data_IF_238220356740
#
_entry.id   IF_238220356740
#
_cell.length_a   1.000
_cell.length_b   1.000
_cell.length_c   1.000
_cell.angle_alpha   90.00
_cell.angle_beta   90.00
_cell.angle_gamma   90.00
#
_symmetry.space_group_name_H-M   'P 1'
#
loop_
_entity.id
_entity.type
_entity.pdbx_description
1 polymer ?
#
# COMPACT_ATOMS: atom_id res chain seq x y z
N UNK A 1 -16.55 2.17 -2.92
CA UNK A 1 -16.46 2.07 -1.20
C UNK A 1 -16.80 0.65 -0.80
N UNK A 2 -17.93 -0.21 -1.54
CA UNK A 2 -18.37 -1.62 -1.22
C UNK A 2 -17.12 -2.35 -1.38
N UNK A 3 -16.60 -2.59 -2.19
CA UNK A 3 -14.95 -3.34 -2.71
C UNK A 3 -14.13 -2.94 -1.38
N UNK A 4 -13.99 -1.86 -0.99
CA UNK A 4 -13.04 -2.15 -0.10
C UNK A 4 -13.49 -2.71 1.38
N UNK A 5 -14.87 -2.33 1.95
CA UNK A 5 -15.50 -2.99 2.73
C UNK A 5 -15.68 -4.40 2.43
N UNK A 6 -16.09 -5.15 1.41
CA UNK A 6 -15.84 -5.94 1.24
C UNK A 6 -14.80 -6.87 2.03
N UNK A 7 -13.26 -6.48 1.08
CA UNK A 7 -11.99 -6.41 1.65
C UNK A 7 -11.50 -6.78 3.00
N UNK A 8 -12.03 -6.14 3.48
CA UNK A 8 -12.21 -5.59 5.58
C UNK A 8 -12.36 -6.50 6.15
N UNK A 9 -13.43 -7.09 5.15
CA UNK A 9 -14.57 -8.31 6.05
C UNK A 9 -14.12 -9.48 5.93
N UNK A 10 -12.83 -9.77 4.52
CA UNK A 10 -12.33 -10.92 4.13
C UNK A 10 -11.28 -10.83 5.31
N UNK A 11 -10.72 -9.29 5.44
CA UNK A 11 -9.06 -10.00 6.01
C UNK A 11 -9.37 -10.29 7.52
N UNK A 12 -10.29 -9.08 7.97
CA UNK A 12 -11.39 -9.70 9.30
C UNK A 12 -10.93 -11.17 9.69
N UNK A 13 -12.54 -11.54 8.61
CA UNK A 13 -13.03 -13.35 9.01
C UNK A 13 -11.68 -13.88 9.32
N UNK A 14 -10.35 -13.70 7.87
CA UNK A 14 -9.33 -14.58 7.80
C UNK A 14 -8.38 -14.37 9.50
N UNK A 15 -8.46 -13.32 10.10
CA UNK A 15 -7.70 -13.13 11.14
C UNK A 15 -8.53 -14.07 12.25
N UNK A 16 -10.32 -14.08 12.18
CA UNK A 16 -10.58 -14.86 13.14
C UNK A 16 -10.91 -16.58 12.75
N UNK A 17 -10.15 -16.84 11.67
CA UNK A 17 -10.00 -18.06 10.80
C UNK A 17 -8.81 -18.72 11.93
N UNK A 18 -7.66 -17.62 11.13
CA UNK A 18 -6.33 -17.78 11.82
C UNK A 18 -6.15 -18.09 13.59
N UNK A 19 -6.72 -17.09 14.34
CA UNK A 19 -6.73 -17.38 15.81
C UNK A 19 -7.71 -18.56 15.88
N UNK A 20 -8.72 -19.24 15.57
CA UNK A 20 -9.13 -20.24 15.88
C UNK A 20 -8.70 -21.59 15.22
N UNK A 21 -7.91 -21.60 14.46
CA UNK A 21 -6.64 -22.55 14.22
C UNK A 21 -5.48 -22.63 14.92
N UNK A 22 -5.48 -21.68 16.36
CA UNK A 22 -4.33 -22.12 17.23
C UNK A 22 -3.22 -20.79 16.64
N UNK A 23 -3.38 -20.27 15.56
CA UNK A 23 -2.96 -19.06 15.34
C UNK A 23 -1.27 -19.83 14.62
N UNK A 24 -1.11 -20.28 13.92
CA UNK A 24 -0.08 -20.85 12.99
C UNK A 24 0.74 -19.92 12.59
N UNK A 25 2.13 -20.09 12.60
CA UNK A 25 3.23 -20.03 11.48
C UNK A 25 3.14 -18.77 10.82
N UNK A 26 2.66 -17.63 10.24
CA UNK A 26 2.67 -17.08 9.44
C UNK A 26 3.74 -16.47 8.14
N UNK A 27 4.76 -17.59 8.62
CA UNK A 27 5.80 -17.39 7.78
C UNK A 27 5.37 -18.47 6.79
N UNK A 28 6.23 -18.30 5.13
CA UNK A 28 6.10 -19.40 4.10
C UNK A 28 4.97 -18.97 3.20
N UNK A 29 5.17 -19.98 2.27
CA UNK A 29 4.18 -19.67 1.04
C UNK A 29 2.69 -19.76 1.10
N UNK A 30 2.39 -21.14 2.31
CA UNK A 30 0.93 -21.31 2.13
C UNK A 30 0.65 -20.62 4.08
N UNK A 31 0.44 -19.76 3.78
CA UNK A 31 -0.26 -19.22 5.34
C UNK A 31 -1.61 -17.84 5.44
N UNK A 32 -2.09 -17.95 6.25
CA UNK A 32 -2.84 -17.14 6.51
C UNK A 32 -2.38 -15.66 6.40
N UNK A 33 -1.22 -15.52 6.74
CA UNK A 33 -1.00 -14.06 6.38
C UNK A 33 -1.22 -13.47 4.89
N UNK A 34 -1.30 -14.05 4.07
CA UNK A 34 -1.77 -13.58 2.42
C UNK A 34 -3.43 -13.14 2.62
N UNK A 35 -4.45 -14.02 2.95
CA UNK A 35 -5.51 -13.52 3.10
C UNK A 35 -5.78 -12.76 3.77
N UNK A 36 -5.01 -12.75 5.22
CA UNK A 36 -5.11 -11.08 5.66
C UNK A 36 -4.49 -9.88 5.40
N UNK A 37 -3.30 -10.20 4.84
CA UNK A 37 -2.29 -8.77 4.61
C UNK A 37 -3.42 -8.61 3.02
N UNK A 38 -3.92 -9.36 2.21
CA UNK A 38 -4.49 -8.58 0.79
C UNK A 38 -5.94 -7.66 1.21
N UNK A 39 -6.69 -8.80 2.41
CA UNK A 39 -7.95 -8.19 2.95
C UNK A 39 -7.64 -6.71 3.21
N UNK A 40 -7.04 -6.74 4.35
CA UNK A 40 -6.73 -5.64 5.06
C UNK A 40 -6.21 -4.71 4.04
N UNK A 41 -4.80 -4.70 3.41
CA UNK A 41 -4.30 -3.64 2.80
C UNK A 41 -5.24 -2.95 1.82
N UNK A 42 -5.75 -4.08 0.83
CA UNK A 42 -6.51 -3.90 0.09
C UNK A 42 -7.86 -3.05 -0.01
N UNK A 43 -8.51 -3.59 1.30
CA UNK A 43 -9.60 -2.32 1.88
C UNK A 43 -9.11 -1.16 2.10
N UNK A 44 -7.48 -0.93 2.63
CA UNK A 44 -7.14 0.23 3.03
C UNK A 44 -6.76 1.36 1.33
N UNK A 45 -6.29 0.80 0.72
CA UNK A 45 -6.16 1.06 -0.96
C UNK A 45 -7.43 1.47 -1.46
N UNK A 46 -7.79 0.65 -1.50
CA UNK A 46 -9.52 0.66 -2.35
C UNK A 46 -10.60 1.91 -1.82
N UNK A 47 -10.23 1.97 0.07
CA UNK A 47 -10.95 3.29 -0.03
C UNK A 47 -9.98 4.71 0.43
N UNK A 48 -8.98 4.53 0.01
CA UNK A 48 -8.05 5.33 -0.32
C UNK A 48 -8.30 6.45 -1.44
N UNK A 49 -8.35 5.07 -2.26
CA UNK A 49 -8.28 5.79 -3.89
C UNK A 49 -9.84 6.49 -4.14
N UNK A 50 -10.80 5.12 -3.45
CA UNK A 50 -12.36 6.57 -3.25
C UNK A 50 -12.48 7.76 -2.90
N UNK A 51 -11.46 8.00 -1.72
CA UNK A 51 -11.09 9.06 -1.28
C UNK A 51 -11.01 10.05 -2.24
N UNK A 52 -9.74 9.76 -2.99
CA UNK A 52 -9.19 10.52 -3.81
C UNK A 52 -10.23 11.18 -5.25
N UNK A 53 -10.94 9.80 -5.48
CA UNK A 53 -11.86 10.35 -6.36
C UNK A 53 -12.61 11.38 -6.25
N UNK A 54 -13.06 11.54 -4.67
CA UNK A 54 -14.27 12.65 -4.41
C UNK A 54 -13.56 13.54 -4.77
N UNK A 55 -11.97 13.77 -4.53
CA UNK A 55 -11.52 14.63 -4.74
C UNK A 55 -11.07 15.82 -6.03
N UNK A 56 -11.31 14.50 -7.12
CA UNK A 56 -10.82 14.89 -8.55
C UNK A 56 -11.93 15.27 -9.35
N UNK A 57 -11.84 16.27 -10.65
CA UNK A 57 -13.13 16.37 -11.11
C UNK A 57 -13.91 15.40 -11.52
N UNK A 58 -15.62 15.57 -11.64
CA UNK A 58 -16.17 14.45 -12.02
C UNK A 58 -16.20 14.26 -13.73
N UNK A 59 -15.69 12.68 -13.72
CA UNK A 59 -15.86 12.28 -15.51
C UNK A 59 -16.17 11.36 -15.32
N UNK A 60 -17.62 10.62 -15.53
CA UNK A 60 -18.27 9.49 -16.29
C UNK A 60 -17.15 8.51 -16.54
N UNK A 61 -16.52 8.76 -17.90
CA UNK A 61 -16.07 7.73 -18.16
C UNK A 61 -14.41 7.45 -17.45
N UNK A 62 -14.03 8.52 -17.07
CA UNK A 62 -12.72 8.15 -15.94
C UNK A 62 -13.06 7.92 -14.38
N UNK A 63 -14.47 8.16 -14.16
CA UNK A 63 -14.74 7.15 -12.98
C UNK A 63 -15.02 5.92 -12.67
N UNK A 64 -15.46 5.86 -13.62
CA UNK A 64 -15.85 4.20 -14.08
C UNK A 64 -14.94 3.52 -14.37
N UNK A 65 -13.93 3.84 -15.26
CA UNK A 65 -12.74 3.34 -15.49
C UNK A 65 -12.02 2.95 -14.83
N UNK A 66 -11.88 3.65 -13.91
CA UNK A 66 -10.84 3.84 -12.47
C UNK A 66 -12.06 2.58 -11.53
N UNK A 67 -12.82 2.87 -11.24
CA UNK A 67 -13.63 2.19 -10.19
C UNK A 67 -13.34 0.87 -10.48
N UNK A 68 -14.20 0.38 -12.06
CA UNK A 68 -13.46 -0.75 -12.41
C UNK A 68 -12.25 -1.93 -12.02
N UNK A 69 -11.28 -0.69 -12.70
CA UNK A 69 -9.85 -1.39 -12.63
C UNK A 69 -9.68 -1.73 -10.98
N UNK A 70 -9.62 -0.75 -9.94
CA UNK A 70 -9.99 -1.00 -8.60
C UNK A 70 -10.46 -1.84 -7.70
N UNK A 71 -11.93 -1.72 -8.74
CA UNK A 71 -12.44 -3.33 -8.17
C UNK A 71 -11.76 -4.88 -8.52
N UNK A 72 -11.24 -4.68 -9.34
CA UNK A 72 -10.73 -6.03 -9.78
C UNK A 72 -9.57 -6.63 -8.60
N UNK A 73 -9.60 -5.82 -7.33
CA UNK A 73 -8.47 -6.12 -6.69
C UNK A 73 -9.48 -7.42 -5.54
N UNK A 74 -10.85 -7.12 -6.14
CA UNK A 74 -12.12 -8.49 -4.89
C UNK A 74 -11.79 -9.75 -5.79
N UNK A 75 -11.68 -9.64 -7.05
CA UNK A 75 -11.84 -11.26 -7.52
C UNK A 75 -10.35 -11.65 -7.33
N UNK A 76 -9.35 -10.94 -7.36
CA UNK A 76 -7.80 -11.12 -7.10
C UNK A 76 -7.57 -11.95 -5.89
N UNK A 77 -8.05 -11.25 -4.58
CA UNK A 77 -8.12 -11.25 -3.21
C UNK A 77 -9.15 -12.94 -3.59
N UNK A 78 -10.19 -12.94 -3.95
CA UNK A 78 -10.74 -14.03 -3.53
C UNK A 78 -9.91 -15.34 -3.85
N UNK A 79 -9.45 -15.29 -5.51
CA UNK A 79 -8.63 -16.29 -5.49
C UNK A 79 -7.43 -16.68 -5.01
N UNK A 80 -6.76 -15.26 -3.82
CA UNK A 80 -5.74 -15.72 -2.94
C UNK A 80 -6.10 -16.57 -1.84
N UNK A 81 -7.47 -16.24 -1.56
CA UNK A 81 -8.43 -17.07 -0.22
C UNK A 81 -8.43 -18.11 -0.44
N UNK A 82 -9.07 -18.87 -2.00
CA UNK A 82 -9.36 -19.81 -2.23
C UNK A 82 -7.94 -20.64 -2.53
N UNK A 83 -6.56 -20.47 -2.57
CA UNK A 83 -5.73 -21.15 -2.83
C UNK A 83 -4.93 -21.80 -1.30
N UNK A 84 -5.63 -20.25 -0.97
CA UNK A 84 -5.40 -20.55 0.78
C UNK A 84 -5.75 -22.01 1.41
N UNK A 85 -7.50 -21.63 1.31
CA UNK A 85 -8.47 -22.88 1.86
C UNK A 85 -7.93 -24.26 0.67
N UNK A 86 -7.32 -24.23 -0.12
CA UNK A 86 -6.69 -25.31 -0.81
C UNK A 86 -5.65 -25.48 -0.04
N UNK A 87 -5.30 -25.55 0.68
CA UNK A 87 -3.58 -25.51 1.26
C UNK A 87 -2.62 -25.04 0.23
N UNK A 88 -2.29 -24.58 -0.69
CA UNK A 88 -1.43 -24.26 -1.95
C UNK A 88 -1.34 -22.87 -1.95
N UNK A 89 0.18 -22.84 -2.56
CA UNK A 89 0.70 -21.73 -2.97
C UNK A 89 -0.52 -20.81 -3.88
N UNK A 90 -0.38 -19.25 -3.53
CA UNK A 90 -1.56 -18.84 -4.46
C UNK A 90 -0.63 -17.99 -5.41
N UNK A 91 0.36 -17.85 -5.28
CA UNK A 91 1.03 -17.18 -5.92
C UNK A 91 3.00 -18.04 -6.51
N UNK A 92 2.87 -17.68 -7.83
CA UNK A 92 4.12 -18.61 -8.55
C UNK A 92 3.80 -20.12 -8.42
N UNK A 93 2.97 -20.72 -8.26
CA UNK A 93 2.80 -21.78 -8.08
C UNK A 93 1.65 -22.71 -9.84
N UNK A 94 2.64 -23.76 -10.45
CA UNK A 94 2.67 -24.47 -11.14
C UNK A 94 2.83 -25.36 -11.43
N UNK A 95 2.22 -26.17 -10.05
CA UNK A 95 2.35 -27.66 -10.00
C UNK A 95 0.94 -28.33 -10.60
N UNK A 96 0.13 -27.58 -11.06
CA UNK A 96 -1.30 -28.04 -11.67
C UNK A 96 -1.30 -26.71 -12.81
N UNK A 97 -2.25 -27.17 -14.11
CA UNK A 97 -2.54 -26.57 -14.83
C UNK A 97 -3.32 -25.13 -13.95
N UNK A 98 -4.18 -25.88 -13.56
CA UNK A 98 -5.31 -25.15 -12.72
C UNK A 98 -4.48 -23.94 -11.81
N UNK A 99 -3.43 -24.04 -11.67
CA UNK A 99 -3.03 -23.44 -10.44
C UNK A 99 -1.79 -22.07 -10.99
N UNK A 100 -1.38 -22.70 -12.65
CA UNK A 100 -1.19 -21.81 -13.31
C UNK A 100 -2.00 -20.51 -13.62
N UNK A 101 -3.16 -21.17 -14.42
CA UNK A 101 -4.19 -20.13 -14.87
C UNK A 101 -4.93 -19.39 -13.63
N UNK A 102 -5.35 -20.10 -12.39
CA UNK A 102 -5.03 -18.56 -11.16
C UNK A 102 -4.10 -18.12 -10.82
N UNK A 103 -2.74 -18.16 -10.90
CA UNK A 103 -1.81 -17.34 -11.27
C UNK A 103 -1.74 -16.16 -12.06
N UNK A 104 -2.34 -16.59 -13.06
CA UNK A 104 -2.31 -16.05 -14.88
C UNK A 104 -3.15 -15.06 -14.31
N UNK A 105 -4.89 -15.35 -14.15
CA UNK A 105 -5.65 -14.23 -13.58
C UNK A 105 -5.52 -13.69 -12.60
N UNK A 106 -4.75 -14.09 -11.88
CA UNK A 106 -4.61 -13.27 -10.13
C UNK A 106 -3.34 -11.75 -11.14
N UNK A 107 -2.55 -12.21 -11.98
CA UNK A 107 -1.72 -11.26 -12.48
C UNK A 107 -2.42 -10.07 -13.55
N UNK A 108 -3.33 -10.61 -14.60
CA UNK A 108 -4.75 -10.03 -15.28
C UNK A 108 -5.43 -8.86 -14.25
N UNK A 109 -5.55 -9.55 -12.86
CA UNK A 109 -6.68 -8.03 -12.09
C UNK A 109 -5.32 -7.51 -11.82
N UNK A 110 -4.40 -7.69 -11.11
CA UNK A 110 -3.58 -6.36 -10.84
C UNK A 110 -3.14 -5.59 -11.51
N UNK A 111 -3.21 -5.99 -13.02
CA UNK A 111 -2.73 -4.90 -13.65
C UNK A 111 -3.64 -4.27 -14.46
N UNK A 112 -4.78 -4.79 -14.44
CA UNK A 112 -6.39 -4.00 -13.72
C UNK A 112 -6.06 -2.88 -12.73
N UNK A 113 -5.45 -3.38 -11.84
CA UNK A 113 -5.66 -2.30 -10.72
C UNK A 113 -4.43 -1.57 -10.86
N UNK A 114 -3.41 -1.70 -10.99
CA UNK A 114 -2.34 -0.87 -11.41
C UNK A 114 -2.25 0.46 -12.90
N UNK A 115 -3.68 -0.19 -13.82
CA UNK A 115 -3.99 0.76 -14.79
C UNK A 115 -4.49 1.70 -13.98
N UNK A 116 -5.79 1.11 -12.97
CA UNK A 116 -6.24 2.19 -12.43
C UNK A 116 -5.95 2.93 -11.03
N UNK A 117 -4.87 2.71 -11.01
CA UNK A 117 -4.10 3.72 -9.95
C UNK A 117 -3.15 4.77 -10.80
N UNK A 118 -2.91 4.22 -11.65
CA UNK A 118 -1.80 4.97 -12.80
C UNK A 118 -2.79 6.56 -13.39
N UNK A 119 -4.65 5.78 -13.78
CA UNK A 119 -5.18 6.82 -14.45
C UNK A 119 -5.65 8.06 -13.19
N UNK A 120 -6.26 7.34 -12.24
CA UNK A 120 -5.61 8.36 -10.74
C UNK A 120 -4.73 8.84 -10.44
N UNK A 121 -3.43 8.49 -10.80
CA UNK A 121 -2.20 9.39 -10.41
C UNK A 121 -1.96 10.41 -11.38
N UNK A 122 -2.40 10.18 -12.53
CA UNK A 122 -2.20 11.22 -13.94
C UNK A 122 -3.25 12.54 -13.50
N UNK A 123 -4.58 11.51 -13.28
CA UNK A 123 -5.85 13.02 -12.68
C UNK A 123 -5.31 13.72 -11.90
N UNK A 124 -4.17 13.56 -10.70
CA UNK A 124 -4.17 13.70 -9.47
C UNK A 124 -3.38 15.50 -10.10
N UNK A 125 -2.77 15.16 -11.30
CA UNK A 125 -1.92 16.24 -11.30
C UNK A 125 -2.65 17.30 -11.92
N UNK A 126 -4.36 17.42 -12.43
CA UNK A 126 -5.03 18.37 -12.57
C UNK A 126 -6.16 18.83 -11.11
N UNK A 127 -6.85 19.52 -11.56
CA UNK A 127 -7.29 20.39 -10.38
C UNK A 127 -8.28 19.57 -9.33
N UNK A 128 -7.49 19.54 -8.09
CA UNK A 128 -8.15 18.65 -6.40
C UNK A 128 -8.69 19.79 -6.05
N UNK A 129 -10.15 19.25 -5.62
CA UNK A 129 -10.87 19.56 -4.38
C UNK A 129 -9.72 19.81 -2.99
N UNK A 130 -9.96 21.05 -2.20
CA UNK A 130 -9.59 21.09 -0.90
C UNK A 130 -8.29 22.24 -0.74
N UNK A 131 -7.51 22.24 0.25
CA UNK A 131 -6.23 22.84 0.39
C UNK A 131 -5.41 22.11 -0.37
N UNK A 132 -4.23 23.20 -0.54
CA UNK A 132 -2.74 23.29 -0.94
C UNK A 132 -2.32 21.93 -0.55
N UNK A 133 -2.01 21.62 0.78
CA UNK A 133 -1.62 20.87 1.63
C UNK A 133 -2.01 19.24 1.23
N UNK A 134 -3.47 18.87 0.62
CA UNK A 134 -4.23 17.95 0.72
C UNK A 134 -3.74 17.87 -0.75
N UNK A 135 -3.69 18.63 -1.80
CA UNK A 135 -3.25 18.29 -3.39
C UNK A 135 -1.72 17.60 -3.04
N UNK A 136 -0.76 17.98 -2.60
CA UNK A 136 0.39 17.96 -1.65
C UNK A 136 0.18 16.26 -1.90
N UNK A 137 -0.57 16.20 -0.87
CA UNK A 137 -0.50 14.24 -0.51
C UNK A 137 -1.12 13.87 -1.10
N UNK A 138 -1.78 14.21 -2.00
CA UNK A 138 -2.78 13.59 -3.31
C UNK A 138 -1.52 12.79 -3.96
N UNK A 139 -1.08 14.04 -4.71
CA UNK A 139 -0.25 13.84 -5.96
C UNK A 139 1.32 12.89 -5.23
N UNK A 140 1.63 13.06 -4.43
CA UNK A 140 3.06 12.76 -3.23
C UNK A 140 2.52 11.35 -2.84
N UNK A 141 1.53 10.87 -2.98
CA UNK A 141 0.96 9.79 -2.13
C UNK A 141 0.73 9.11 -3.26
N UNK A 142 0.13 9.02 -4.29
CA UNK A 142 -0.29 8.53 -5.74
C UNK A 142 0.99 8.27 -6.37
N UNK A 143 2.23 9.13 -6.47
CA UNK A 143 3.76 8.99 -6.61
C UNK A 143 4.35 7.98 -5.87
N UNK A 144 4.12 7.56 -4.89
CA UNK A 144 4.79 6.52 -4.05
C UNK A 144 3.72 4.96 -3.83
N UNK A 145 2.45 5.46 -4.68
CA UNK A 145 1.43 4.47 -4.88
C UNK A 145 2.24 3.84 -6.40
N UNK A 146 2.39 4.32 -7.09
CA UNK A 146 2.95 3.84 -8.27
C UNK A 146 4.38 3.19 -8.27
N UNK A 147 5.51 3.73 -7.55
CA UNK A 147 6.81 3.21 -7.05
C UNK A 147 6.61 1.87 -5.97
N UNK A 148 5.06 1.85 -5.79
CA UNK A 148 4.75 0.32 -5.28
C UNK A 148 4.51 -0.69 -6.14
N UNK A 149 3.86 -0.30 -6.70
CA UNK A 149 3.26 -0.98 -8.28
C UNK A 149 4.76 -1.43 -8.92
N UNK A 150 6.00 -0.44 -9.38
CA UNK A 150 6.79 -1.01 -9.65
C UNK A 150 7.74 -1.99 -8.72
N UNK A 151 7.78 -1.84 -7.66
CA UNK A 151 8.43 -2.24 -6.86
C UNK A 151 7.57 -4.13 -6.68
N UNK A 152 6.43 -4.41 -6.61
CA UNK A 152 5.56 -5.29 -6.89
C UNK A 152 6.06 -6.05 -8.57
N UNK A 153 6.08 -5.35 -8.81
CA UNK A 153 6.67 -5.71 -10.48
C UNK A 153 8.29 -6.25 -10.14
N UNK A 154 8.75 -6.30 -9.46
CA UNK A 154 10.40 -6.80 -9.11
C UNK A 154 9.92 -7.69 -8.11
N UNK A 155 8.85 -8.03 -7.62
CA UNK A 155 9.02 -9.23 -7.12
C UNK A 155 8.25 -10.46 -7.74
N UNK A 156 7.55 -10.05 -8.87
CA UNK A 156 7.08 -10.86 -9.93
C UNK A 156 8.17 -11.37 -10.85
N UNK A 157 8.94 -10.69 -10.96
CA UNK A 157 10.22 -10.88 -12.08
C UNK A 157 10.93 -11.84 -11.48
N UNK A 158 11.65 -11.70 -9.69
CA UNK A 158 12.69 -12.40 -9.30
C UNK A 158 11.92 -13.67 -8.99
N UNK A 159 10.34 -13.52 -8.58
CA UNK A 159 9.54 -15.44 -8.19
C UNK A 159 9.58 -15.67 -9.52
N UNK A 160 9.59 -15.30 -10.83
CA UNK A 160 9.46 -15.68 -12.27
C UNK A 160 11.13 -16.52 -11.98
N UNK A 161 11.78 -15.95 -12.13
CA UNK A 161 13.40 -16.11 -12.20
C UNK A 161 13.41 -17.19 -11.31
N UNK A 162 12.98 -17.40 -9.93
CA UNK A 162 13.36 -18.46 -9.10
C UNK A 162 12.42 -19.51 -9.62
N UNK A 163 11.28 -18.90 -10.31
CA UNK A 163 10.58 -20.62 -10.72
C UNK A 163 9.96 -21.00 -9.72
N UNK A 164 9.52 -20.78 -8.72
CA UNK A 164 8.38 -20.97 -7.44
C UNK A 164 8.04 -20.35 -6.47
N UNK A 165 7.35 -20.49 -5.39
CA UNK A 165 6.84 -19.53 -4.60
C UNK A 165 7.68 -19.83 -2.92
N UNK A 166 8.61 -20.32 -3.26
CA UNK A 166 9.98 -20.40 -1.90
C UNK A 166 11.01 -19.54 -2.37
N UNK A 167 11.33 -18.42 -1.47
CA UNK A 167 11.94 -17.26 -2.07
C UNK A 167 11.73 -16.20 -3.32
N UNK A 168 10.73 -16.41 -3.47
CA UNK A 168 9.65 -15.22 -4.82
C UNK A 168 9.98 -13.90 -4.54
N UNK A 169 10.09 -13.69 -3.47
CA UNK A 169 10.31 -12.13 -3.00
C UNK A 169 12.06 -11.42 -2.19
N UNK A 170 12.51 -12.70 -2.26
CA UNK A 170 13.60 -12.76 -1.94
C UNK A 170 15.06 -12.07 -2.30
N UNK A 171 15.68 -11.02 -2.50
CA UNK A 171 17.29 -10.69 -3.05
C UNK A 171 18.45 -10.89 -2.08
N UNK A 172 19.19 -11.51 -2.69
CA UNK A 172 20.42 -12.08 -1.82
C UNK A 172 20.47 -12.99 -1.14
N UNK A 173 20.74 -12.63 0.45
CA UNK A 173 20.66 -13.68 1.29
C UNK A 173 19.05 -13.74 2.75
N UNK A 174 18.87 -11.88 2.51
CA UNK A 174 17.68 -11.77 3.56
C UNK A 174 16.69 -10.91 2.83
N UNK A 175 17.37 -10.19 1.97
CA UNK A 175 16.51 -8.58 1.09
C UNK A 175 15.06 -9.17 0.60
N UNK A 176 14.04 -8.74 1.61
CA UNK A 176 12.62 -9.13 1.33
C UNK A 176 12.39 -7.56 0.40
N UNK A 177 11.72 -8.22 -0.87
CA UNK A 177 11.38 -6.87 -1.85
C UNK A 177 9.54 -6.82 -1.26
N UNK A 178 9.01 -7.23 -0.60
CA UNK A 178 7.98 -7.03 0.03
C UNK A 178 7.38 -5.71 0.97
N UNK A 179 8.93 -5.34 1.60
CA UNK A 179 9.12 -4.55 2.54
C UNK A 179 9.26 -3.14 2.14
N UNK A 180 9.72 -2.27 1.23
CA UNK A 180 10.11 -1.26 0.10
C UNK A 180 8.21 -1.47 -1.17
N UNK A 181 8.06 -2.65 -1.20
CA UNK A 181 6.70 -2.65 -2.18
C UNK A 181 5.25 -2.12 -1.15
N UNK A 182 5.49 -3.06 -0.13
CA UNK A 182 4.44 -2.04 1.33
C UNK A 182 4.58 -0.83 1.63
N UNK A 183 5.77 -0.38 1.74
CA UNK A 183 5.69 1.00 1.59
C UNK A 183 5.51 1.71 0.96
N UNK A 184 5.88 1.41 -0.39
CA UNK A 184 6.14 2.04 -1.41
C UNK A 184 4.07 2.24 -1.49
N UNK A 185 2.88 1.22 -1.51
CA UNK A 185 1.76 1.26 -1.22
C UNK A 185 1.42 1.68 -0.48
N UNK A 186 1.57 1.86 0.69
CA UNK A 186 0.99 3.22 1.85
C UNK A 186 1.65 4.55 2.00
N UNK A 187 1.98 5.04 1.17
CA UNK A 187 2.10 6.32 1.16
C UNK A 187 1.23 7.41 1.34
N UNK A 188 0.69 6.96 0.43
CA UNK A 188 -1.04 7.95 -0.15
C UNK A 188 -1.82 8.14 1.49
N UNK A 189 -1.63 6.90 2.09
CA UNK A 189 -2.73 6.64 3.38
C UNK A 189 -1.72 7.59 4.66
N UNK A 190 -0.43 7.81 4.77
CA UNK A 190 0.30 8.12 5.64
C UNK A 190 0.22 9.78 5.26
N UNK A 191 0.03 10.11 3.94
CA UNK A 191 0.58 11.38 3.63
C UNK A 191 -1.24 12.51 3.60
N UNK A 192 -2.04 11.46 3.46
CA UNK A 192 -3.47 11.93 3.41
C UNK A 192 -4.12 11.61 4.63
N UNK A 193 -3.59 11.26 5.94
CA UNK A 193 -4.24 11.23 7.22
C UNK A 193 -3.72 12.27 7.45
N UNK A 194 -2.56 12.67 7.33
CA UNK A 194 -2.05 13.65 7.65
C UNK A 194 -2.28 15.36 7.24
N UNK A 195 -2.98 15.14 6.12
CA UNK A 195 -3.35 16.04 5.36
C UNK A 195 -5.17 16.49 6.35
N UNK A 196 -5.97 15.19 5.90
CA UNK A 196 -7.01 15.63 7.40
C UNK A 196 -7.04 16.10 8.42
N UNK A 197 -5.77 15.64 8.68
CA UNK A 197 -5.47 16.38 10.41
C UNK A 197 -5.05 17.34 10.42
N UNK A 198 -4.46 18.17 9.24
CA UNK A 198 -4.10 19.80 9.28
C UNK A 198 -5.42 20.32 8.77
N UNK A 199 -6.02 19.74 8.12
CA UNK A 199 -7.42 20.97 8.02
C UNK A 199 -8.38 20.63 9.15
N UNK A 200 -8.24 20.38 10.35
CA UNK A 200 -8.96 20.66 11.18
C UNK A 200 -8.49 21.40 11.91
N UNK A 201 -7.45 21.73 11.64
CA UNK A 201 -6.35 22.58 12.49
C UNK A 201 -6.28 24.23 12.18
N UNK A 202 -5.97 25.47 12.63
CA UNK A 202 -5.51 26.90 12.89
C UNK A 202 -4.64 26.91 11.94
N UNK A 203 -3.48 25.93 11.65
CA UNK A 203 -2.02 25.94 10.89
C UNK A 203 -2.35 26.76 9.38
N UNK A 204 -1.42 27.63 9.01
CA UNK A 204 -1.53 28.27 8.05
C UNK A 204 -1.79 27.64 6.46
N UNK A 205 -2.01 27.53 5.71
CA UNK A 205 -2.04 27.11 4.50
C UNK A 205 -0.27 26.64 3.77
N UNK A 206 0.52 27.41 4.14
CA UNK A 206 2.15 27.32 4.00
C UNK A 206 2.24 26.87 4.71
N UNK A 207 1.88 26.76 6.10
CA UNK A 207 2.95 26.01 7.42
C UNK A 207 2.32 24.12 6.96
N UNK A 208 0.91 24.39 6.91
CA UNK A 208 0.62 22.84 6.21
C UNK A 208 1.20 22.41 5.20
N UNK A 209 1.33 23.13 3.96
CA UNK A 209 2.18 22.62 2.72
C UNK A 209 3.31 21.90 3.00
N UNK A 210 4.42 22.89 4.26
CA UNK A 210 5.29 22.83 4.72
C UNK A 210 5.25 21.23 5.14
N UNK A 211 4.50 21.21 6.06
CA UNK A 211 4.31 19.71 7.00
C UNK A 211 4.15 19.12 6.16
N UNK A 212 3.21 18.62 5.41
CA UNK A 212 2.43 17.62 4.36
C UNK A 212 4.35 17.31 3.52
N UNK A 213 5.27 18.23 2.78
CA UNK A 213 6.25 18.46 2.25
C UNK A 213 7.20 17.31 3.18
N UNK A 214 7.59 17.93 4.31
CA UNK A 214 8.38 17.41 5.41
C UNK A 214 8.20 15.74 5.68
N UNK A 215 6.72 15.56 5.65
CA UNK A 215 6.33 14.14 5.85
C UNK A 215 6.36 13.14 4.59
N UNK A 216 6.60 13.76 3.37
CA UNK A 216 6.90 13.57 2.36
C UNK A 216 8.47 13.05 1.84
N UNK A 217 9.15 14.05 2.46
CA UNK A 217 10.51 13.68 2.15
C UNK A 217 10.79 13.11 3.19
N UNK A 218 10.41 12.45 4.07
CA UNK A 218 10.91 11.78 5.49
C UNK A 218 10.19 10.26 5.00
N UNK A 219 9.25 9.96 4.14
CA UNK A 219 8.47 9.19 3.72
C UNK A 219 9.52 8.18 2.68
N UNK A 220 10.02 9.35 1.85
CA UNK A 220 10.71 8.88 0.50
C UNK A 220 12.27 8.67 1.08
N UNK A 221 13.05 8.93 2.53
CA UNK A 221 13.95 8.23 2.80
C UNK A 221 13.74 7.17 3.51
N UNK A 222 12.32 7.10 4.36
CA UNK A 222 12.54 5.43 4.95
C UNK A 222 11.78 4.48 3.45
N UNK A 223 11.71 4.68 2.57
CA UNK A 223 11.14 3.76 1.77
C UNK A 223 12.76 3.45 1.00
N UNK A 224 13.57 4.50 0.70
CA UNK A 224 14.92 4.31 0.05
C UNK A 224 15.77 3.68 0.80
N UNK A 225 15.86 3.90 2.32
CA UNK A 225 16.51 3.07 3.04
C UNK A 225 15.91 1.49 3.05
N UNK A 226 14.76 1.41 2.96
CA UNK A 226 14.81 0.01 3.07
C UNK A 226 14.41 -0.57 1.77
N UNK A 227 13.99 0.12 0.51
CA UNK A 227 15.22 -0.14 -0.97
C UNK A 227 16.26 -0.33 -0.59
N UNK A 228 17.21 0.25 -0.63
CA UNK A 228 18.69 -0.19 -0.15
C UNK A 228 18.79 -1.23 0.54
N UNK A 229 18.51 -1.29 1.57
CA UNK A 229 18.70 -2.77 2.67
C UNK A 229 18.12 -3.98 1.69
N UNK A 230 17.31 -3.89 0.97
CA UNK A 230 16.31 -5.33 0.24
C UNK A 230 17.63 -5.15 -0.58
N UNK A 231 17.97 -4.68 -1.15
CA UNK A 231 19.01 -4.79 -2.64
C UNK A 231 20.43 -5.25 -1.97
N UNK A 232 20.91 -4.46 -0.90
CA UNK A 232 21.92 -4.90 0.01
C UNK A 232 22.09 -6.95 0.15
N UNK A 233 20.47 -7.55 0.05
CA UNK A 233 20.27 -8.69 0.53
C UNK A 233 20.40 -8.48 1.87
N UNK A 234 20.15 -7.56 2.49
CA UNK A 234 20.26 -7.72 4.12
C UNK A 234 18.56 -7.57 4.36
N UNK A 235 18.52 -8.44 5.63
CA UNK A 235 17.12 -8.56 6.35
C UNK A 235 16.41 -7.20 6.94
N UNK A 236 15.28 -7.38 7.32
CA UNK A 236 14.79 -5.98 6.88
C UNK A 236 15.08 -5.32 8.47
N UNK A 237 15.74 -5.62 9.52
CA UNK A 237 16.07 -5.49 10.87
C UNK A 237 17.56 -5.20 11.04
N UNK A 238 18.17 -5.66 9.89
CA UNK A 238 19.49 -5.73 9.52
C UNK A 238 19.96 -4.45 9.03
N UNK A 239 19.84 -3.21 9.74
CA UNK A 239 19.97 -1.64 9.40
C UNK A 239 21.67 -1.61 9.23
N UNK A 240 22.06 -1.05 8.52
CA UNK A 240 23.33 -0.46 8.14
C UNK A 240 22.98 0.86 8.95
N UNK A 241 24.56 1.41 9.32
CA UNK A 241 24.36 3.26 9.97
C UNK A 241 24.11 3.90 8.80
N UNK A 242 23.85 3.62 7.64
CA UNK A 242 23.22 4.88 6.40
C UNK A 242 21.95 4.49 6.69
N UNK A 243 21.46 3.25 6.51
CA UNK A 243 20.02 3.15 6.11
C UNK A 243 19.20 3.35 7.65
N UNK A 244 20.08 3.10 8.91
CA UNK A 244 19.46 3.99 9.53
C UNK A 244 19.10 5.00 10.20
N UNK A 245 20.18 6.12 9.88
CA UNK A 245 20.30 7.22 9.78
C UNK A 245 19.29 8.12 9.10
N UNK A 246 19.01 7.21 7.64
CA UNK A 246 18.05 7.42 6.76
C UNK A 246 16.34 7.32 7.27
N UNK A 247 16.44 6.53 7.90
CA UNK A 247 15.02 5.93 8.49
C UNK A 247 14.76 6.84 9.52
N UNK A 248 15.92 6.98 10.35
CA UNK A 248 15.26 7.94 11.72
C UNK A 248 15.09 9.59 11.46
N UNK A 249 16.39 9.90 10.60
CA UNK A 249 16.07 11.13 10.07
C UNK A 249 14.23 10.81 8.59
N UNK A 250 14.18 10.01 8.51
CA UNK A 250 12.54 9.93 7.74
C UNK A 250 11.48 9.80 8.97
N UNK A 251 11.71 9.37 10.33
CA UNK A 251 10.87 9.00 11.47
C UNK A 251 10.33 10.24 12.00
N UNK A 252 11.18 11.28 12.07
CA UNK A 252 11.36 12.74 12.47
C UNK A 252 10.82 13.74 11.93
N UNK A 253 11.36 13.31 9.96
CA UNK A 253 10.31 14.46 9.43
C UNK A 253 9.20 13.98 9.14
N UNK A 254 8.28 12.42 9.33
CA UNK A 254 7.01 12.50 9.21
C UNK A 254 6.22 12.66 10.55
N UNK A 255 6.85 11.67 11.80
CA UNK A 255 6.90 12.22 13.14
C UNK A 255 6.28 13.63 13.59
N UNK A 256 6.92 14.71 13.74
CA UNK A 256 7.11 16.19 14.17
C UNK A 256 6.11 17.04 13.10
N UNK A 257 5.48 16.36 11.92
CA UNK A 257 4.61 17.37 11.35
C UNK A 257 3.30 16.33 12.21
N UNK A 258 2.98 15.06 12.31
CA UNK A 258 1.90 14.79 12.89
C UNK A 258 1.73 14.78 14.36
N UNK A 259 2.47 15.03 15.35
CA UNK A 259 2.91 15.65 16.71
C UNK A 259 2.40 17.07 16.52
N UNK A 260 2.77 17.48 15.73
CA UNK A 260 2.15 19.46 15.34
C UNK A 260 1.06 19.51 15.08
N UNK A 261 0.48 18.87 14.09
CA UNK A 261 -1.16 18.93 13.56
C UNK A 261 -1.92 18.06 14.60
N UNK A 262 -1.74 17.11 15.42
CA UNK A 262 -2.63 16.62 16.67
C UNK A 262 -2.49 17.39 17.97
N UNK A 263 -1.50 18.30 17.79
CA UNK A 263 -1.49 19.43 19.18
C UNK A 263 -1.86 20.66 18.75
N UNK A 264 -2.31 20.43 17.32
CA UNK A 264 -3.11 21.57 16.67
C UNK A 264 -4.67 21.56 16.71
N UNK A 265 -5.22 20.58 16.74
CA UNK A 265 -6.44 20.24 16.75
C UNK A 265 -7.67 20.88 17.89
N UNK A 266 -8.11 21.88 17.52
CA UNK A 266 -9.16 22.51 18.48
C UNK A 266 -9.80 21.31 19.16
N UNK A 267 -9.91 21.33 20.60
CA UNK A 267 -11.07 20.83 21.69
C UNK A 267 -11.84 21.41 20.95
N UNK A 268 -13.38 20.84 21.32
CA UNK A 268 -14.58 21.57 20.73
C UNK A 268 -14.96 22.54 22.36
N UNK A 269 -15.21 23.79 22.50
CA UNK A 269 -15.31 24.36 23.55
C UNK A 269 -16.21 23.30 23.96
N UNK A 270 -16.59 23.18 25.36
CA UNK A 270 -17.96 22.70 26.03
C UNK A 270 -18.66 23.85 26.37
N UNK A 271 -19.48 24.83 25.72
CA UNK A 271 -20.10 25.69 25.95
C UNK A 271 -21.79 24.92 26.14
#
# INVERSE_FOLDING_TARGET
MGAGILLLVSGVFHIVVWLANGAPSLVGPVTWRKPIEFGISGAIITLSLAWVMGRLPRSRFWDWSAAIAIVALVPETALIDMQQWRGVASHFNFRTDFDGVVFDAMAVFIGFVALGIAVLAVRSFRRIAGPPATTLAIRAGMAFLLLGQVLGGFIVANGLEVGGPVNASIIGAAGELKVPHALGLHGLQVLAVLALILERTQISARAAVIAVASAATGYLLVLAAATLQTYSGLGPLALTPLTLLAALVGAVLIGGPYLRGLSAIRRPSLA
#
